data_IF_257957562078
#
_entry.id   IF_257957562078
#
_cell.length_a   1.000
_cell.length_b   1.000
_cell.length_c   1.000
_cell.angle_alpha   90.00
_cell.angle_beta   90.00
_cell.angle_gamma   90.00
#
_symmetry.space_group_name_H-M   'P 1'
#
loop_
_entity.id
_entity.type
_entity.pdbx_description
1 polymer ?
#
# COMPACT_ATOMS: atom_id res chain seq x y z
N UNK A 1 -20.88 -5.20 -3.12
CA UNK A 1 -20.07 -6.46 -3.47
C UNK A 1 -18.63 -6.11 -3.07
N UNK A 2 -17.95 -6.99 -2.32
CA UNK A 2 -16.89 -6.75 -1.43
C UNK A 2 -15.48 -6.09 -1.86
N UNK A 3 -14.77 -5.57 -1.82
CA UNK A 3 -13.67 -4.97 -2.03
C UNK A 3 -12.29 -6.07 -2.14
N UNK A 4 -12.02 -6.15 -0.83
CA UNK A 4 -11.44 -7.16 -0.03
C UNK A 4 -12.39 -8.36 0.21
N UNK A 5 -11.65 -9.33 -0.26
CA UNK A 5 -12.14 -11.00 0.67
C UNK A 5 -11.03 -11.69 0.81
N UNK A 6 -10.75 -11.68 2.22
CA UNK A 6 -9.54 -13.10 2.45
C UNK A 6 -10.05 -14.17 3.32
N UNK A 7 -9.70 -15.50 2.64
CA UNK A 7 -10.69 -16.55 3.36
C UNK A 7 -9.31 -17.81 3.91
N UNK A 8 -9.37 -17.53 5.12
CA UNK A 8 -8.56 -19.12 6.08
C UNK A 8 -7.28 -18.37 5.50
N UNK A 9 -6.80 -17.85 5.60
CA UNK A 9 -5.49 -17.24 5.69
C UNK A 9 -4.60 -17.43 7.29
N UNK A 10 -3.38 -18.35 6.75
CA UNK A 10 -2.72 -19.21 8.00
C UNK A 10 -0.79 -18.69 7.15
N UNK A 11 -0.20 -18.31 8.34
CA UNK A 11 1.09 -18.12 8.28
C UNK A 11 1.85 -18.90 9.37
N UNK A 12 3.10 -19.32 9.35
CA UNK A 12 4.09 -19.92 9.82
C UNK A 12 5.07 -19.37 9.65
N UNK A 13 5.84 -19.32 10.57
CA UNK A 13 7.32 -19.22 10.81
C UNK A 13 8.63 -20.63 11.58
N UNK A 14 9.27 -21.29 10.74
CA UNK A 14 9.11 -21.81 11.09
C UNK A 14 8.21 -23.41 11.90
N UNK A 15 8.56 -23.18 13.05
CA UNK A 15 7.41 -23.98 14.13
C UNK A 15 6.12 -23.13 14.82
N UNK A 16 6.05 -21.65 14.00
CA UNK A 16 5.35 -20.86 14.72
C UNK A 16 4.22 -20.32 14.24
N UNK A 17 3.32 -20.88 14.67
CA UNK A 17 1.75 -20.52 13.61
C UNK A 17 1.43 -19.14 14.22
N UNK A 18 1.80 -18.10 13.18
CA UNK A 18 0.87 -16.85 13.80
C UNK A 18 -0.07 -16.51 13.04
N UNK A 19 -0.68 -16.45 12.02
CA UNK A 19 -2.12 -16.64 11.61
C UNK A 19 -2.68 -17.82 11.90
N UNK A 20 -4.10 -18.18 12.24
CA UNK A 20 -4.49 -19.17 11.84
C UNK A 20 -5.87 -19.07 11.58
N UNK A 21 -6.26 -19.56 10.56
CA UNK A 21 -8.01 -18.92 9.64
C UNK A 21 -8.19 -18.17 9.64
N UNK A 22 -7.38 -16.99 9.45
CA UNK A 22 -8.18 -15.56 9.41
C UNK A 22 -8.61 -15.59 8.37
N UNK A 23 -10.17 -15.23 8.69
CA UNK A 23 -10.99 -14.58 7.34
C UNK A 23 -11.81 -12.61 7.79
N UNK A 24 -11.72 -12.31 6.81
CA UNK A 24 -12.09 -10.96 6.53
C UNK A 24 -12.58 -11.01 5.12
N UNK A 25 -13.67 -9.70 5.36
CA UNK A 25 -14.21 -8.87 4.12
C UNK A 25 -14.08 -7.80 4.05
N UNK A 26 -13.60 -6.64 2.92
CA UNK A 26 -14.21 -5.52 3.11
C UNK A 26 -14.94 -4.88 1.93
N UNK A 27 -16.17 -3.88 2.01
CA UNK A 27 -16.66 -3.23 1.23
C UNK A 27 -15.91 -2.00 0.62
N UNK A 28 -16.29 -1.12 -0.41
CA UNK A 28 -15.76 -0.18 -0.74
C UNK A 28 -15.97 1.09 0.13
N UNK A 29 -15.55 2.31 0.70
CA UNK A 29 -15.87 3.19 1.36
C UNK A 29 -15.62 2.72 2.83
N UNK A 30 -15.51 1.33 3.33
CA UNK A 30 -15.41 0.81 4.43
C UNK A 30 -13.90 0.87 5.05
N UNK A 31 -13.98 0.88 6.50
CA UNK A 31 -12.36 1.35 7.19
C UNK A 31 -12.43 -0.26 7.99
N UNK A 32 -11.31 -0.88 7.98
CA UNK A 32 -11.11 -1.90 8.72
C UNK A 32 -10.21 -1.92 9.99
N UNK A 33 -10.48 -2.06 10.98
CA UNK A 33 -9.45 -2.00 12.73
C UNK A 33 -8.95 -3.26 12.72
N UNK A 34 -7.63 -3.30 12.74
CA UNK A 34 -7.09 -4.63 13.05
C UNK A 34 -6.56 -3.90 14.92
N UNK A 35 -7.43 -5.38 15.68
CA UNK A 35 -6.58 -4.28 17.13
C UNK A 35 -6.46 -5.91 18.02
N UNK A 36 -5.43 -5.61 19.13
CA UNK A 36 -4.36 -6.93 19.30
C UNK A 36 -3.71 -6.55 19.94
N UNK A 37 -2.77 -7.64 21.09
CA UNK A 37 -1.67 -7.24 22.15
C UNK A 37 -0.47 -7.20 20.40
N UNK A 38 0.44 -6.71 21.16
CA UNK A 38 2.09 -7.12 20.38
C UNK A 38 2.54 -7.82 20.17
N UNK A 39 2.68 -8.62 19.08
CA UNK A 39 3.26 -10.12 18.47
C UNK A 39 2.01 -10.95 18.29
N UNK A 40 0.99 -10.21 18.36
CA UNK A 40 -0.37 -11.14 17.54
C UNK A 40 -0.61 -11.13 16.26
N UNK A 41 0.27 -10.85 15.50
CA UNK A 41 0.13 -11.10 14.08
C UNK A 41 -0.28 -9.98 12.89
N UNK A 42 -0.76 -9.07 13.88
CA UNK A 42 -1.35 -7.81 12.78
C UNK A 42 -0.71 -7.40 11.45
N UNK A 43 0.38 -7.20 12.02
CA UNK A 43 1.44 -6.64 10.79
C UNK A 43 1.67 -8.13 9.69
N UNK A 44 1.61 -9.20 10.12
CA UNK A 44 2.19 -10.17 9.43
C UNK A 44 0.94 -10.41 8.69
N UNK A 45 -0.28 -9.91 9.50
CA UNK A 45 -1.74 -10.27 8.08
C UNK A 45 -1.78 -8.88 7.12
N UNK A 46 -1.23 -7.84 7.66
CA UNK A 46 -0.98 -6.53 6.58
C UNK A 46 -0.44 -6.99 5.59
N UNK A 47 1.14 -7.81 5.90
CA UNK A 47 1.81 -7.97 4.90
C UNK A 47 1.62 -8.93 4.08
N UNK A 48 0.42 -10.02 4.79
CA UNK A 48 0.04 -11.18 3.85
C UNK A 48 -0.72 -10.40 2.76
N UNK A 49 -1.57 -9.37 3.06
CA UNK A 49 -2.88 -8.69 2.43
C UNK A 49 -2.16 -8.50 1.02
N UNK A 50 -1.48 -7.20 1.31
CA UNK A 50 -0.58 -6.79 0.13
C UNK A 50 0.66 -7.36 -0.10
N UNK A 51 1.04 -8.33 0.14
CA UNK A 51 1.95 -9.46 -0.65
C UNK A 51 3.26 -9.54 -0.38
N UNK A 52 3.35 -8.78 0.46
CA UNK A 52 4.85 -8.71 0.78
C UNK A 52 5.43 -9.85 1.72
N UNK A 53 4.34 -10.60 2.55
CA UNK A 53 4.73 -12.14 2.96
C UNK A 53 3.69 -12.85 2.02
N UNK A 54 3.82 -14.00 2.19
CA UNK A 54 3.22 -15.04 1.42
C UNK A 54 2.34 -15.97 2.58
N UNK A 55 0.88 -15.65 2.23
CA UNK A 55 0.77 -16.39 3.06
C UNK A 55 0.70 -18.32 2.86
N UNK A 56 0.64 -19.13 3.81
CA UNK A 56 0.74 -20.49 3.63
C UNK A 56 -0.11 -21.59 3.35
N UNK A 57 -1.34 -20.42 3.62
CA UNK A 57 -2.68 -21.27 3.49
C UNK A 57 -3.87 -19.68 3.07
N UNK A 58 -5.20 -20.41 2.27
CA UNK A 58 -5.96 -19.32 2.53
C UNK A 58 -6.16 -18.93 0.97
N UNK A 59 -6.77 -18.12 0.69
CA UNK A 59 -7.32 -16.91 -0.69
C UNK A 59 -7.74 -15.88 -0.45
N UNK A 60 -6.85 -14.70 -1.44
CA UNK A 60 -7.16 -13.55 -1.62
C UNK A 60 -8.05 -13.05 -2.49
N UNK A 61 -9.10 -12.08 -2.90
CA UNK A 61 -9.42 -11.54 -3.72
C UNK A 61 -9.80 -10.35 -3.42
N UNK A 62 -9.93 -9.37 -4.68
CA UNK A 62 -9.67 -7.94 -5.03
C UNK A 62 -10.63 -7.45 -6.12
N UNK A 63 -12.33 -6.96 -5.84
CA UNK A 63 -13.34 -6.97 -6.76
C UNK A 63 -13.67 -8.59 -7.69
N UNK A 64 -13.52 -9.44 -6.91
CA UNK A 64 -13.78 -10.53 -6.79
C UNK A 64 -12.54 -11.19 -7.85
N UNK A 65 -11.71 -10.82 -8.03
CA UNK A 65 -10.47 -11.45 -8.65
C UNK A 65 -9.78 -11.74 -7.82
N UNK A 66 -8.99 -13.41 -8.21
CA UNK A 66 -8.58 -13.88 -7.17
C UNK A 66 -6.52 -13.47 -7.31
N UNK A 67 -6.37 -13.04 -6.30
CA UNK A 67 -5.36 -12.32 -6.02
C UNK A 67 -4.08 -13.36 -5.81
N UNK A 68 -4.74 -14.12 -4.74
CA UNK A 68 -3.43 -15.25 -4.13
C UNK A 68 -4.39 -16.55 -3.81
N UNK A 69 -4.10 -17.77 -3.91
CA UNK A 69 -4.90 -18.72 -3.69
C UNK A 69 -3.10 -19.85 -3.48
N UNK A 70 -3.47 -20.08 -2.36
CA UNK A 70 -2.09 -21.23 -1.65
C UNK A 70 -2.14 -22.57 -2.36
N UNK A 71 -3.40 -22.97 -2.62
CA UNK A 71 -3.14 -23.94 -3.40
C UNK A 71 -3.59 -23.96 -4.89
N UNK A 72 -3.24 -22.88 -5.58
CA UNK A 72 -2.96 -22.48 -7.20
C UNK A 72 -1.65 -22.07 -6.96
N UNK A 73 -0.69 -22.95 -7.72
CA UNK A 73 0.58 -22.38 -8.16
C UNK A 73 0.44 -20.82 -9.31
N UNK A 74 -0.25 -20.77 -9.87
CA UNK A 74 -0.10 -19.77 -10.67
C UNK A 74 0.02 -18.19 -10.13
N UNK A 75 -0.79 -18.19 -9.28
CA UNK A 75 -1.40 -17.07 -8.42
C UNK A 75 -0.02 -16.45 -7.64
N UNK A 76 0.99 -17.41 -7.47
CA UNK A 76 2.11 -17.25 -6.49
C UNK A 76 3.70 -16.92 -7.68
N UNK A 77 3.31 -16.70 -8.46
CA UNK A 77 4.60 -16.20 -9.22
C UNK A 77 5.19 -15.05 -8.96
N UNK A 78 6.44 -14.67 -8.89
CA UNK A 78 6.79 -13.80 -8.96
C UNK A 78 5.99 -12.23 -9.14
N UNK A 79 6.21 -12.34 -10.90
CA UNK A 79 5.32 -11.54 -11.81
C UNK A 79 4.07 -11.00 -11.88
N UNK A 80 3.59 -12.25 -11.08
CA UNK A 80 1.38 -11.85 -11.08
C UNK A 80 1.94 -11.45 -9.35
N UNK A 81 2.38 -11.86 -8.87
CA UNK A 81 2.51 -10.88 -7.27
C UNK A 81 3.03 -9.44 -7.68
N UNK A 82 3.72 -9.36 -7.91
CA UNK A 82 4.50 -7.77 -8.54
C UNK A 82 3.65 -6.79 -9.02
N UNK A 83 2.92 -7.20 -9.85
CA UNK A 83 1.63 -6.94 -10.02
C UNK A 83 0.15 -6.48 -9.57
N UNK A 84 0.09 -7.50 -8.92
CA UNK A 84 -1.02 -7.31 -7.44
C UNK A 84 -0.66 -6.58 -6.01
N UNK A 85 0.40 -6.83 -6.06
CA UNK A 85 1.28 -5.39 -5.50
C UNK A 85 0.63 -3.68 -5.52
N UNK A 86 0.45 -3.78 -6.83
CA UNK A 86 -0.05 -2.15 -7.10
C UNK A 86 -1.52 -1.98 -6.79
N UNK A 87 -2.23 -3.27 -6.42
CA UNK A 87 -3.97 -2.89 -5.90
C UNK A 87 -3.67 -2.30 -4.79
N UNK A 88 -2.77 -2.16 -3.78
CA UNK A 88 -2.37 -2.08 -1.92
C UNK A 88 -1.55 -0.88 -2.27
N UNK A 89 -1.95 -0.05 -1.61
CA UNK A 89 -1.43 1.01 -0.77
C UNK A 89 -0.82 0.51 0.83
N UNK A 90 0.60 0.81 1.49
CA UNK A 90 1.29 0.65 2.64
C UNK A 90 1.62 1.57 3.12
N UNK A 91 1.50 1.58 4.37
CA UNK A 91 1.68 3.28 5.41
C UNK A 91 2.54 2.35 6.32
N UNK A 92 3.68 2.42 6.40
CA UNK A 92 4.85 2.13 7.41
C UNK A 92 4.41 2.51 9.11
N UNK A 93 4.66 2.28 9.79
CA UNK A 93 4.76 2.79 11.21
C UNK A 93 5.96 3.98 11.13
N UNK A 94 7.11 3.85 10.57
CA UNK A 94 8.25 4.56 10.56
C UNK A 94 7.75 5.48 9.23
N UNK A 95 6.80 5.64 8.24
CA UNK A 95 6.46 6.53 7.49
C UNK A 95 7.67 6.09 6.22
N UNK A 96 8.41 5.58 6.33
CA UNK A 96 9.54 5.03 5.43
C UNK A 96 9.57 5.99 4.26
N UNK A 97 9.74 6.74 4.33
CA UNK A 97 9.94 8.51 3.37
C UNK A 97 11.20 8.03 2.74
N UNK A 98 11.65 8.28 1.68
CA UNK A 98 12.92 8.28 0.80
C UNK A 98 13.63 9.80 1.07
N UNK A 99 14.64 9.77 2.38
CA UNK A 99 15.19 11.01 2.71
C UNK A 99 15.94 12.08 1.55
N UNK A 100 16.17 11.35 0.23
CA UNK A 100 16.94 12.07 -0.79
C UNK A 100 15.79 12.67 -1.63
N UNK A 101 14.48 12.40 -1.74
CA UNK A 101 13.19 13.12 -2.46
C UNK A 101 12.21 13.69 -1.72
N UNK A 102 12.16 14.69 -2.31
CA UNK A 102 10.75 15.91 -1.50
C UNK A 102 9.85 15.02 -1.13
N UNK A 103 8.61 15.87 -0.83
CA UNK A 103 7.23 15.31 -0.80
C UNK A 103 6.33 14.81 -1.62
N UNK A 104 7.02 15.63 -2.26
CA UNK A 104 6.53 15.42 -3.89
C UNK A 104 6.83 14.53 -4.66
N UNK A 105 8.36 14.13 -4.72
CA UNK A 105 9.09 13.31 -5.19
C UNK A 105 8.86 12.00 -4.56
N UNK A 106 8.56 11.61 -2.96
CA UNK A 106 8.07 10.70 -2.68
C UNK A 106 7.23 10.42 -3.14
N UNK A 107 5.91 10.83 -3.64
CA UNK A 107 4.55 10.37 -3.65
C UNK A 107 4.43 10.10 -5.03
N UNK A 108 5.17 10.99 -6.10
CA UNK A 108 5.65 10.11 -7.08
C UNK A 108 6.41 9.19 -8.25
N UNK A 109 7.23 9.27 -7.05
CA UNK A 109 8.33 8.25 -7.20
C UNK A 109 7.92 6.83 -7.90
N UNK A 110 6.82 6.22 -7.07
CA UNK A 110 6.73 4.45 -8.14
C UNK A 110 5.83 5.36 -9.30
N UNK A 111 4.98 6.15 -9.76
CA UNK A 111 4.04 6.43 -10.83
C UNK A 111 5.36 6.56 -12.30
N UNK A 112 6.20 7.50 -11.66
CA UNK A 112 7.50 7.90 -12.46
C UNK A 112 8.04 6.68 -13.29
N UNK A 113 8.18 5.59 -12.53
CA UNK A 113 8.75 4.39 -12.29
C UNK A 113 8.11 3.48 -13.52
N UNK A 114 6.93 3.39 -12.77
CA UNK A 114 5.85 2.37 -13.66
C UNK A 114 5.60 3.15 -15.51
N UNK A 115 6.07 4.23 -15.49
CA UNK A 115 5.32 5.28 -16.91
C UNK A 115 7.02 4.54 -17.50
N UNK A 116 8.06 4.14 -17.08
CA UNK A 116 8.93 3.74 -17.78
C UNK A 116 8.53 2.26 -18.85
N UNK A 117 7.45 1.77 -18.40
CA UNK A 117 7.02 0.39 -18.69
C UNK A 117 6.12 0.76 -19.92
N UNK A 118 5.75 1.64 -19.62
CA UNK A 118 4.90 1.84 -21.23
C UNK A 118 5.09 2.27 -22.34
N UNK A 119 4.78 1.58 -23.30
CA UNK A 119 4.74 1.33 -24.73
C UNK A 119 5.52 3.01 -25.10
N UNK A 120 4.26 4.33 -25.09
CA UNK A 120 4.61 5.93 -25.49
C UNK A 120 5.36 6.45 -24.72
N UNK A 121 5.98 6.04 -23.67
CA UNK A 121 7.02 6.36 -22.49
C UNK A 121 7.87 7.15 -23.15
N UNK A 122 8.58 6.72 -24.52
CA UNK A 122 9.97 7.75 -24.77
C UNK A 122 9.42 8.95 -25.57
N UNK A 123 8.15 8.87 -26.62
CA UNK A 123 7.45 9.87 -27.08
C UNK A 123 6.79 10.68 -26.49
N UNK A 124 6.53 11.09 -24.96
CA UNK A 124 5.22 11.25 -24.07
C UNK A 124 6.02 11.70 -22.79
N UNK A 125 7.28 11.40 -22.41
CA UNK A 125 7.37 11.60 -21.17
C UNK A 125 7.61 12.52 -20.35
N UNK A 126 7.49 13.97 -21.25
CA UNK A 126 7.25 15.00 -20.18
C UNK A 126 5.83 15.08 -20.03
N UNK A 127 4.98 15.01 -20.95
CA UNK A 127 3.64 14.72 -20.38
C UNK A 127 2.91 13.84 -19.62
N UNK A 128 3.95 12.74 -19.48
CA UNK A 128 3.41 11.69 -18.79
C UNK A 128 4.13 11.97 -17.16
N UNK A 129 4.93 12.96 -17.17
CA UNK A 129 5.14 13.03 -15.61
C UNK A 129 4.99 14.23 -15.14
N UNK A 130 4.27 15.25 -16.02
CA UNK A 130 3.81 16.14 -15.79
C UNK A 130 2.50 16.03 -14.96
N UNK A 131 1.92 14.75 -16.02
CA UNK A 131 0.34 14.66 -15.54
C UNK A 131 0.92 13.66 -13.80
N UNK A 132 1.45 12.82 -13.58
CA UNK A 132 1.93 12.56 -12.62
C UNK A 132 2.17 13.43 -11.27
N UNK A 133 3.15 14.60 -11.49
CA UNK A 133 3.02 15.16 -10.73
C UNK A 133 2.19 16.18 -10.37
N UNK A 134 0.88 16.54 -11.61
CA UNK A 134 -0.28 17.25 -10.90
C UNK A 134 -1.02 16.58 -10.16
N UNK A 135 -0.89 15.03 -10.39
CA UNK A 135 -1.94 14.27 -9.18
C UNK A 135 -1.52 13.85 -7.73
N UNK A 136 -0.06 14.18 -7.86
CA UNK A 136 1.03 14.09 -6.48
C UNK A 136 0.38 14.99 -5.83
N UNK A 137 0.41 16.35 -6.57
CA UNK A 137 -0.24 17.73 -5.82
C UNK A 137 -1.26 17.86 -5.54
N UNK A 138 -2.41 17.22 -6.21
CA UNK A 138 -3.87 17.18 -5.74
C UNK A 138 -3.73 16.51 -4.43
N UNK A 139 -3.29 15.12 -4.41
CA UNK A 139 -3.08 14.37 -3.23
C UNK A 139 -2.41 15.48 -2.00
N UNK A 140 -1.69 16.13 -2.24
CA UNK A 140 -0.22 16.58 -1.23
C UNK A 140 -1.69 17.72 -0.67
N UNK A 141 -2.36 18.30 -1.68
CA UNK A 141 -3.12 19.75 -1.48
C UNK A 141 -4.18 19.06 -0.31
N UNK A 142 -4.86 17.64 -0.72
CA UNK A 142 -6.08 17.19 -0.10
C UNK A 142 -5.70 16.65 1.12
N UNK A 143 -4.63 17.03 1.70
CA UNK A 143 -3.55 16.21 2.55
C UNK A 143 -3.04 17.61 3.57
N UNK A 144 -3.69 18.96 3.31
CA UNK A 144 -2.92 20.23 3.56
C UNK A 144 -1.60 20.40 3.40
N UNK A 145 -0.96 20.01 2.25
CA UNK A 145 0.62 20.12 2.12
C UNK A 145 0.93 20.98 1.31
N UNK A 146 -0.13 21.72 0.44
CA UNK A 146 -0.06 22.58 -0.91
C UNK A 146 1.68 22.71 -0.99
N UNK A 147 2.05 23.57 0.59
CA UNK A 147 2.90 24.90 0.87
C UNK A 147 4.25 23.69 1.37
N UNK A 148 4.25 22.56 1.49
CA UNK A 148 5.06 21.38 1.79
C UNK A 148 5.91 20.70 0.48
N UNK A 149 5.48 20.76 -0.34
CA UNK A 149 5.69 19.47 -1.92
C UNK A 149 6.72 19.87 -2.06
N UNK A 150 7.47 20.65 -2.24
CA UNK A 150 8.74 20.65 -1.82
C UNK A 150 10.04 20.34 -1.03
N UNK A 151 9.59 20.26 0.37
CA UNK A 151 10.18 19.88 1.25
C UNK A 151 10.71 18.75 0.86
N UNK A 152 11.78 18.07 1.91
CA UNK A 152 11.97 17.22 2.18
C UNK A 152 11.93 16.48 3.74
N UNK A 153 12.29 15.20 3.81
CA UNK A 153 11.68 14.48 5.13
C UNK A 153 12.08 15.12 6.73
N UNK A 154 13.64 15.47 6.08
CA UNK A 154 13.56 15.93 7.58
C UNK A 154 13.08 17.13 7.84
N UNK A 155 12.64 18.16 6.89
CA UNK A 155 11.96 19.43 7.38
C UNK A 155 10.33 19.42 7.56
N UNK A 156 10.12 18.39 7.68
CA UNK A 156 8.63 17.63 8.22
C UNK A 156 8.35 17.13 9.43
N UNK A 157 7.24 18.11 9.83
CA UNK A 157 6.99 17.06 11.19
C UNK A 157 6.38 15.57 11.08
N UNK A 158 6.36 15.10 12.07
CA UNK A 158 6.17 13.35 12.60
C UNK A 158 4.60 13.50 11.39
N UNK A 159 3.68 14.39 11.99
CA UNK A 159 2.31 14.17 11.39
C UNK A 159 1.99 14.57 10.10
N UNK A 160 3.40 15.76 9.34
CA UNK A 160 3.47 15.44 7.87
C UNK A 160 3.98 15.09 7.17
N UNK A 161 5.51 13.99 7.69
CA UNK A 161 5.70 12.99 7.21
C UNK A 161 4.69 11.72 7.23
N UNK A 162 3.47 11.42 8.32
CA UNK A 162 2.46 10.71 7.75
C UNK A 162 1.65 10.68 6.72
N UNK A 163 0.96 12.43 6.42
CA UNK A 163 -0.02 12.83 5.69
C UNK A 163 1.42 12.04 4.15
N UNK A 164 2.23 12.57 3.77
CA UNK A 164 3.10 12.34 2.41
C UNK A 164 3.31 10.82 2.33
N UNK A 165 3.44 10.17 3.75
CA UNK A 165 3.04 8.24 3.14
C UNK A 165 1.94 7.93 2.69
N UNK A 166 0.60 9.18 3.68
CA UNK A 166 -0.94 8.47 2.93
C UNK A 166 -0.86 8.75 1.24
N UNK A 167 -0.40 10.01 1.26
CA UNK A 167 -0.36 10.28 -0.48
C UNK A 167 0.35 9.49 -1.29
N UNK A 168 1.66 9.16 -0.79
CA UNK A 168 2.46 7.91 -1.41
C UNK A 168 1.49 6.91 -1.61
N UNK A 169 0.70 6.44 -0.97
CA UNK A 169 0.01 5.57 -1.05
C UNK A 169 -1.08 5.05 -1.84
N UNK A 170 -1.88 6.48 -1.86
CA UNK A 170 -3.17 6.71 -2.63
C UNK A 170 -2.91 7.24 -4.37
N UNK A 171 -1.63 7.70 -4.26
CA UNK A 171 -0.90 7.94 -6.00
C UNK A 171 -1.23 6.81 -6.42
N UNK A 172 -1.57 6.84 -8.23
CA UNK A 172 -1.51 5.29 -9.12
C UNK A 172 -2.92 4.65 -8.84
N UNK A 173 -3.88 5.16 -8.08
CA UNK A 173 -5.57 4.45 -8.57
C UNK A 173 -5.34 3.28 -7.14
N UNK A 174 -4.23 2.98 -6.00
CA UNK A 174 -4.51 2.23 -5.55
C UNK A 174 -5.39 1.88 -4.82
N UNK A 175 -6.56 0.44 -4.95
CA UNK A 175 -7.80 -0.05 -4.38
C UNK A 175 -8.21 0.34 -2.73
N UNK A 176 -6.89 -0.23 -2.49
CA UNK A 176 -7.11 -0.55 -0.66
C UNK A 176 -5.79 0.18 -0.32
N UNK A 177 -6.06 0.66 0.77
CA UNK A 177 -4.95 1.14 1.42
C UNK A 177 -4.55 0.88 3.32
N UNK A 178 -3.33 0.18 3.16
CA UNK A 178 -3.43 -0.40 4.91
C UNK A 178 -2.44 0.41 5.51
N UNK A 179 -2.67 0.59 6.93
CA UNK A 179 -1.90 0.88 7.62
C UNK A 179 -1.29 0.25 9.00
N UNK A 180 0.34 0.28 9.07
CA UNK A 180 0.59 -0.75 10.00
C UNK A 180 0.26 -0.38 11.89
N UNK A 181 0.26 1.18 11.65
CA UNK A 181 -0.35 1.88 13.04
C UNK A 181 -0.48 3.47 12.73
N UNK A 182 -2.16 3.48 13.15
CA UNK A 182 -2.71 4.55 13.70
C UNK A 182 -2.44 5.17 14.91
N UNK A 183 -1.95 5.88 15.36
CA UNK A 183 -1.71 6.63 16.22
C UNK A 183 -3.58 7.85 16.28
N UNK A 184 -4.00 7.42 16.89
CA UNK A 184 -5.03 8.53 16.92
C UNK A 184 -4.73 9.74 17.96
N UNK A 185 -4.80 11.07 17.65
CA UNK A 185 -4.39 11.92 18.37
C UNK A 185 -5.05 11.76 20.06
N UNK A 186 -4.23 11.64 20.66
CA UNK A 186 -5.11 11.59 22.16
C UNK A 186 -5.21 13.19 22.43
N UNK A 187 -6.88 13.27 22.69
CA UNK A 187 -7.19 14.39 23.03
C UNK A 187 -6.67 14.83 24.56
#
# INVERSE_FOLDING_TARGET
MALLEASGIGKNFGDTKVLKDISLTLEQGEALAIIGSSGSGKTTLLRCLNFLERPDTGCIRVNGETMWDAADPATQRESEIRKKRLHFGLVFQSFNLFPQYTALGNVTLASKLLAKERPDFKQNKKAIYEAIDAEGLELLASMGLSDRTGHYPHQLSGGQQQRVAIARALVGSSKTVSYTHLTLPTN
#
